data_IF_150592000225
#
_entry.id   IF_150592000225
#
_cell.length_a   1.000
_cell.length_b   1.000
_cell.length_c   1.000
_cell.angle_alpha   90.00
_cell.angle_beta   90.00
_cell.angle_gamma   90.00
#
_symmetry.space_group_name_H-M   'P 1'
#
loop_
_entity.id
_entity.type
_entity.pdbx_description
1 polymer ?
#
# COMPACT_ATOMS: atom_id res chain seq x y z
N UNK A 1 -14.01 -14.10 -1.54
CA UNK A 1 -13.33 -14.36 0.18
C UNK A 1 -12.32 -13.32 -0.03
N UNK A 2 -12.24 -12.45 1.15
CA UNK A 2 -11.49 -11.19 1.55
C UNK A 2 -10.76 -12.25 2.72
N UNK A 3 -9.38 -12.18 2.14
CA UNK A 3 -8.11 -12.58 3.35
C UNK A 3 -7.98 -11.59 4.12
N UNK A 4 -7.79 -12.03 5.48
CA UNK A 4 -7.54 -11.09 6.73
C UNK A 4 -6.22 -11.54 7.08
N UNK A 5 -4.93 -10.72 6.81
CA UNK A 5 -3.81 -11.32 6.88
C UNK A 5 -3.11 -11.13 8.29
N UNK A 6 -3.78 -10.94 9.51
CA UNK A 6 -3.56 -10.67 10.58
C UNK A 6 -4.52 -11.40 11.96
N UNK A 7 -4.14 -12.53 12.34
CA UNK A 7 -4.65 -13.26 13.57
C UNK A 7 -4.01 -12.17 14.93
N UNK A 8 -4.08 -12.94 16.06
CA UNK A 8 -3.50 -12.26 17.42
C UNK A 8 -2.49 -11.87 17.47
N UNK A 9 -1.70 -11.18 17.00
CA UNK A 9 -0.41 -10.81 17.12
C UNK A 9 -0.44 -9.64 16.15
N UNK A 10 -0.26 -8.11 16.66
CA UNK A 10 0.34 -7.03 16.19
C UNK A 10 1.50 -7.14 15.27
N UNK A 11 1.14 -6.76 13.77
CA UNK A 11 2.06 -6.89 12.74
C UNK A 11 3.48 -5.86 13.13
N UNK A 12 4.64 -6.23 13.26
CA UNK A 12 6.00 -4.90 13.23
C UNK A 12 5.61 -4.54 11.81
N UNK A 13 5.92 -3.11 12.38
CA UNK A 13 6.02 -2.08 11.49
C UNK A 13 7.11 -2.24 10.23
N UNK A 14 7.97 -3.11 10.75
CA UNK A 14 8.77 -3.64 9.11
C UNK A 14 8.33 -4.84 8.68
N UNK A 15 6.88 -5.46 9.03
CA UNK A 15 6.74 -7.03 8.37
C UNK A 15 5.76 -6.12 7.54
N UNK A 16 5.28 -4.94 7.75
CA UNK A 16 3.95 -4.03 7.02
C UNK A 16 4.88 -3.73 5.68
N UNK A 17 6.62 -3.30 5.71
CA UNK A 17 7.15 -3.26 4.43
C UNK A 17 7.21 -3.83 3.78
N UNK A 18 7.74 -4.97 3.85
CA UNK A 18 7.46 -6.12 3.01
C UNK A 18 6.73 -7.03 2.35
N UNK A 19 5.92 -7.59 3.19
CA UNK A 19 4.71 -7.98 2.90
C UNK A 19 3.64 -7.34 2.26
N UNK A 20 3.85 -5.59 2.50
CA UNK A 20 2.51 -4.73 2.00
C UNK A 20 2.67 -4.77 0.80
N UNK A 21 3.68 -3.71 0.29
CA UNK A 21 4.11 -3.70 -1.13
C UNK A 21 4.37 -4.89 -1.96
N UNK A 22 5.65 -5.91 -1.43
CA UNK A 22 6.21 -7.08 -2.42
C UNK A 22 5.55 -8.25 -2.34
N UNK A 23 4.58 -8.15 -1.26
CA UNK A 23 3.73 -9.38 -1.43
C UNK A 23 2.59 -9.17 -1.61
N UNK A 24 1.53 -8.01 -1.53
CA UNK A 24 0.21 -7.98 -1.04
C UNK A 24 -0.60 -6.89 -2.43
N UNK A 25 0.45 -5.98 -2.85
CA UNK A 25 0.50 -5.02 -4.04
C UNK A 25 0.72 -5.40 -4.70
N UNK A 26 2.11 -6.08 -4.97
CA UNK A 26 2.50 -7.12 -6.44
C UNK A 26 1.29 -8.18 -6.55
N UNK A 27 0.58 -8.80 -5.61
CA UNK A 27 -0.47 -9.95 -5.73
C UNK A 27 -1.78 -9.96 -5.96
N UNK A 28 -2.13 -8.62 -5.58
CA UNK A 28 -3.64 -8.66 -5.56
C UNK A 28 -3.63 -7.40 -6.87
N UNK A 29 -5.55 -8.22 -7.09
CA UNK A 29 -6.17 -7.76 -8.60
C UNK A 29 -7.10 -6.41 -7.91
N UNK A 30 -7.56 -6.08 -7.15
CA UNK A 30 -7.89 -4.83 -6.66
C UNK A 30 -7.54 -4.45 -4.86
N UNK A 31 -7.76 -3.52 -4.59
CA UNK A 31 -7.68 -3.20 -2.84
C UNK A 31 -8.38 -3.50 -2.41
N UNK A 32 -9.92 -4.03 -2.48
CA UNK A 32 -10.32 -4.79 -1.53
C UNK A 32 -10.22 -6.20 -1.24
N UNK A 33 -8.93 -6.85 -1.81
CA UNK A 33 -7.95 -7.86 -1.28
C UNK A 33 -7.26 -7.70 -0.38
N UNK A 34 -7.22 -6.22 -0.10
CA UNK A 34 -5.92 -5.95 0.62
C UNK A 34 -6.65 -5.71 1.97
N UNK A 35 -6.72 -6.46 3.33
CA UNK A 35 -7.04 -5.74 4.26
C UNK A 35 -5.35 -6.03 5.57
N UNK A 36 -5.41 -5.23 6.14
CA UNK A 36 -4.33 -4.80 7.04
C UNK A 36 -4.54 -4.42 7.83
N UNK A 37 -4.19 -5.12 9.52
CA UNK A 37 -4.77 -4.86 10.85
C UNK A 37 -3.51 -4.32 11.78
N UNK A 38 -3.78 -2.83 11.25
CA UNK A 38 -2.64 -1.86 11.95
C UNK A 38 -2.63 -1.28 13.14
N UNK A 39 -3.63 -1.96 14.15
CA UNK A 39 -3.95 -1.99 15.52
C UNK A 39 -2.35 -2.53 16.37
N UNK A 40 -2.37 -1.59 17.31
CA UNK A 40 -0.70 -1.92 18.58
C UNK A 40 0.09 -1.76 17.53
N UNK A 41 0.21 -1.08 16.45
CA UNK A 41 1.30 -0.66 15.26
C UNK A 41 2.08 0.53 15.54
N UNK A 42 1.15 1.24 15.80
CA UNK A 42 1.71 3.29 15.71
C UNK A 42 1.63 3.65 14.26
N UNK A 43 1.58 2.42 13.32
CA UNK A 43 1.14 2.95 11.87
C UNK A 43 0.20 4.58 11.53
N UNK A 44 0.40 5.39 10.96
CA UNK A 44 -0.51 6.45 10.98
C UNK A 44 -0.23 6.62 9.37
N UNK A 45 -1.44 7.43 8.58
CA UNK A 45 -1.47 7.38 7.29
C UNK A 45 0.07 8.33 7.07
N UNK A 46 0.00 9.07 7.37
CA UNK A 46 1.09 9.58 7.31
C UNK A 46 2.50 9.57 7.21
N UNK A 47 2.71 8.08 8.53
CA UNK A 47 3.55 7.10 8.41
C UNK A 47 4.10 6.56 6.92
N UNK A 48 2.96 5.86 6.53
CA UNK A 48 3.05 5.30 5.71
C UNK A 48 2.88 6.04 4.52
N UNK A 49 2.47 6.80 4.33
CA UNK A 49 2.80 8.03 2.89
C UNK A 49 4.40 8.49 3.11
N UNK A 50 5.18 8.71 3.86
CA UNK A 50 6.80 8.66 4.22
C UNK A 50 7.27 7.41 3.59
N UNK A 51 6.81 6.51 4.50
CA UNK A 51 7.45 4.51 4.22
C UNK A 51 6.95 4.20 1.92
N UNK A 52 5.92 4.85 1.68
CA UNK A 52 5.79 4.49 -0.15
C UNK A 52 6.37 5.31 -0.54
N UNK A 53 6.80 6.68 -0.01
CA UNK A 53 7.77 7.50 -0.73
C UNK A 53 9.13 7.07 -0.74
N UNK A 54 9.75 6.75 0.28
CA UNK A 54 10.93 5.68 0.68
C UNK A 54 11.29 4.75 -0.48
N UNK A 55 10.13 3.82 -0.61
CA UNK A 55 9.84 2.77 -1.32
C UNK A 55 9.53 2.83 -2.80
N UNK A 56 9.48 4.37 -3.41
CA UNK A 56 8.99 4.31 -4.41
C UNK A 56 9.45 3.62 -5.58
N UNK A 57 10.35 3.47 -5.87
CA UNK A 57 11.17 2.21 -6.96
C UNK A 57 10.41 0.89 -6.62
N UNK A 58 10.21 0.65 -5.53
CA UNK A 58 9.74 -0.51 -5.89
C UNK A 58 8.37 -0.70 -6.38
N UNK A 59 7.57 0.49 -5.56
CA UNK A 59 6.57 0.58 -6.73
C UNK A 59 6.27 0.94 -8.02
N UNK A 60 7.04 1.61 -8.28
CA UNK A 60 7.34 1.62 -9.67
C UNK A 60 8.04 0.18 -10.72
N UNK A 61 8.28 -0.45 -10.13
CA UNK A 61 8.76 -1.89 -10.12
C UNK A 61 7.15 -2.71 -10.45
N UNK A 62 5.83 -2.30 -9.76
CA UNK A 62 4.93 -2.71 -10.39
C UNK A 62 4.89 -2.54 -11.86
N UNK A 63 3.41 -3.50 -12.36
CA UNK A 63 3.25 -2.70 -13.91
C UNK A 63 2.43 -2.16 -13.95
N UNK A 64 2.31 -1.84 -15.63
CA UNK A 64 1.63 -0.15 -15.72
C UNK A 64 0.37 -0.43 -15.07
N UNK A 65 -0.53 -1.66 -15.48
CA UNK A 65 -1.82 -2.10 -15.35
C UNK A 65 -2.10 -2.24 -13.90
N UNK A 66 -0.76 -2.24 -12.80
CA UNK A 66 -1.70 -2.70 -11.59
C UNK A 66 -1.68 -0.82 -10.78
N UNK A 67 -0.71 -0.04 -11.45
CA UNK A 67 0.03 1.04 -10.87
C UNK A 67 -1.74 1.96 -11.26
N UNK A 68 -1.94 1.70 -12.40
CA UNK A 68 -3.29 2.65 -13.00
C UNK A 68 -4.51 1.99 -12.08
N UNK A 69 -4.44 0.99 -11.74
CA UNK A 69 -5.56 0.00 -11.00
C UNK A 69 -5.51 0.88 -9.07
N UNK A 70 -3.88 0.84 -8.85
CA UNK A 70 -4.03 0.91 -7.51
C UNK A 70 -3.83 2.66 -7.52
N UNK A 71 -3.22 3.44 -8.26
CA UNK A 71 -2.73 4.81 -8.21
C UNK A 71 -3.49 5.95 -9.18
N UNK A 72 -4.30 6.77 -8.64
CA UNK A 72 -5.46 7.47 -9.54
C UNK A 72 -4.13 9.17 -9.72
N UNK A 73 -4.37 9.04 -11.40
CA UNK A 73 -3.49 10.28 -11.77
C UNK A 73 -2.39 9.44 -12.16
N UNK A 74 -2.14 8.35 -12.31
CA UNK A 74 -0.64 7.74 -13.19
C UNK A 74 0.06 7.73 -14.29
N UNK A 75 0.93 8.19 -14.31
CA UNK A 75 1.15 8.49 -15.88
C UNK A 75 2.56 8.00 -16.07
N UNK A 76 2.62 7.17 -17.26
CA UNK A 76 4.05 6.14 -17.92
C UNK A 76 5.05 7.09 -18.03
N UNK A 77 4.75 8.18 -18.22
CA UNK A 77 6.30 9.14 -18.35
C UNK A 77 6.59 9.40 -17.60
N UNK A 78 5.79 9.84 -16.19
CA UNK A 78 5.98 10.18 -14.87
C UNK A 78 6.45 9.64 -13.35
N UNK A 79 5.72 8.17 -14.23
CA UNK A 79 5.76 7.33 -12.84
C UNK A 79 4.92 7.51 -11.76
N UNK A 80 4.99 6.79 -10.74
CA UNK A 80 4.32 7.11 -9.19
C UNK A 80 5.38 8.37 -8.81
N UNK A 81 4.54 9.60 -8.60
CA UNK A 81 4.43 10.90 -7.83
C UNK A 81 4.09 10.80 -6.16
N UNK A 82 5.02 11.41 -5.39
CA UNK A 82 4.25 11.84 -4.11
C UNK A 82 2.76 12.02 -4.46
N UNK A 83 2.15 13.00 -5.17
CA UNK A 83 0.81 13.36 -5.49
C UNK A 83 0.28 11.85 -5.21
N UNK A 84 0.55 10.87 -6.33
CA UNK A 84 0.08 9.79 -6.68
C UNK A 84 0.14 8.82 -5.65
N UNK A 85 1.24 9.07 -4.48
CA UNK A 85 0.94 8.18 -3.18
C UNK A 85 0.29 8.72 -1.88
N UNK A 86 0.34 10.31 -1.88
CA UNK A 86 -0.37 11.03 -0.64
C UNK A 86 -2.29 10.59 -1.45
N UNK A 87 -2.31 10.98 -2.52
CA UNK A 87 -4.14 10.36 -2.94
C UNK A 87 -4.13 8.96 -2.32
N UNK A 88 -3.53 7.82 -3.16
CA UNK A 88 -4.03 6.14 -2.65
C UNK A 88 -3.40 6.36 -1.21
N UNK A 89 -2.77 7.13 -0.51
CA UNK A 89 -3.45 6.66 1.31
C UNK A 89 -4.32 7.64 1.92
N UNK A 90 -4.54 8.67 1.41
CA UNK A 90 -5.67 9.49 1.66
C UNK A 90 -7.15 8.90 1.33
N UNK A 91 -7.53 8.43 0.86
CA UNK A 91 -8.39 7.46 -0.06
C UNK A 91 -8.89 6.48 0.67
N UNK A 92 -7.28 5.23 0.64
CA UNK A 92 -7.57 3.85 0.57
C UNK A 92 -7.43 3.79 2.41
N UNK A 93 -7.00 4.38 2.93
CA UNK A 93 -5.81 4.36 4.41
C UNK A 93 -7.35 3.27 5.48
N UNK A 94 -7.88 3.73 5.41
CA UNK A 94 -9.67 3.38 6.49
C UNK A 94 -9.69 2.46 5.79
N UNK A 95 -9.78 2.01 4.19
CA UNK A 95 -10.00 0.70 3.57
C UNK A 95 -9.82 -0.35 3.91
N UNK A 96 -8.49 -0.33 3.60
CA UNK A 96 -7.07 -1.45 3.30
C UNK A 96 -7.22 -1.52 4.93
N UNK A 97 -6.43 -0.44 5.50
CA UNK A 97 -5.59 -0.25 6.96
C UNK A 97 -6.53 -0.36 7.94
N UNK A 98 -6.91 -0.98 8.99
CA UNK A 98 -7.89 -1.43 9.92
C UNK A 98 -7.11 -1.61 11.38
#
# INVERSE_FOLDING_TARGET
MVEYKSGPGSISASTIKDQFIEHDLFNANSLDQIQWRMEGTGMTADKLKTWMKENRTSINNLSSNKKKVFFSGFDELDGITDINIDNFVNINYLNIFR
#
